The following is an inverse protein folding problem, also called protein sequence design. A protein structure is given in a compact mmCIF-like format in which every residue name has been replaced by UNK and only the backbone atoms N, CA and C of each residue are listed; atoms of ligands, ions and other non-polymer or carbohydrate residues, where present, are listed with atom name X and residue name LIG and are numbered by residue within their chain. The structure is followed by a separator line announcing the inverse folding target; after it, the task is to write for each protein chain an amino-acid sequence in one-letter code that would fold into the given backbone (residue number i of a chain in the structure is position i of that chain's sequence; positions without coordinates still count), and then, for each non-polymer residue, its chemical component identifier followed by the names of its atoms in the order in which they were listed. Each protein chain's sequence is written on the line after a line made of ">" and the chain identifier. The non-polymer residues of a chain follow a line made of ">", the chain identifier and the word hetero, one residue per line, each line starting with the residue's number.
data_IF_332099439672
#
_entry.id   IF_332099439672
#
_cell.length_a   1.000
_cell.length_b   1.000
_cell.length_c   1.000
_cell.angle_alpha   90.00
_cell.angle_beta   90.00
_cell.angle_gamma   90.00
#
_symmetry.space_group_name_H-M   'P 1'
#
loop_
_entity.id
_entity.type
_entity.pdbx_description
1 polymer ?
#
# COMPACT_ATOMS: atom_id res chain seq x y z
N UNK A 1 30.62 26.42 25.46
CA UNK A 1 30.84 27.45 26.41
C UNK A 1 32.52 27.71 25.70
N UNK A 2 33.43 26.66 26.87
CA UNK A 2 34.43 26.25 26.81
C UNK A 2 35.85 27.02 25.49
N UNK A 3 35.03 26.64 24.51
CA UNK A 3 36.17 26.64 23.09
C UNK A 3 36.11 28.08 23.02
N UNK A 4 34.86 29.05 22.95
CA UNK A 4 35.59 30.50 22.82
C UNK A 4 36.32 31.18 23.63
N UNK A 5 36.35 30.60 25.02
CA UNK A 5 37.60 31.33 26.05
C UNK A 5 38.79 30.83 25.77
N UNK A 6 39.20 29.73 25.19
CA UNK A 6 40.17 29.30 24.98
C UNK A 6 40.81 29.51 23.75
N UNK A 7 39.93 30.06 22.64
CA UNK A 7 40.48 30.67 21.97
C UNK A 7 40.86 31.94 21.08
N UNK A 8 40.11 32.61 22.41
CA UNK A 8 40.22 34.42 22.57
C UNK A 8 40.63 35.29 23.41
N UNK A 9 41.77 35.99 22.92
CA UNK A 9 42.41 36.66 23.49
C UNK A 9 41.67 38.31 23.91
N UNK A 10 40.59 38.42 23.80
CA UNK A 10 40.10 39.73 23.45
C UNK A 10 39.70 39.67 25.08
N UNK A 11 39.02 40.91 24.92
CA UNK A 11 38.03 41.10 26.53
C UNK A 11 36.93 40.70 26.80
N UNK A 12 36.67 40.13 27.87
CA UNK A 12 35.81 39.32 28.65
C UNK A 12 34.37 39.97 27.77
N UNK A 13 34.30 41.10 27.83
CA UNK A 13 32.89 41.79 27.20
C UNK A 13 32.71 41.23 26.10
N UNK A 14 33.62 41.74 25.38
CA UNK A 14 33.62 40.93 23.76
C UNK A 14 33.55 39.59 23.72
N UNK A 15 33.89 38.69 24.11
CA UNK A 15 33.79 37.39 24.18
C UNK A 15 31.93 36.88 24.66
N UNK A 16 31.58 37.78 25.71
CA UNK A 16 30.26 37.42 26.28
C UNK A 16 29.31 37.29 24.88
N UNK A 17 29.72 38.80 24.45
CA UNK A 17 28.31 39.36 23.23
C UNK A 17 29.18 37.91 21.45
N UNK A 18 30.50 37.39 21.69
CA UNK A 18 30.40 36.74 20.84
C UNK A 18 29.24 35.54 21.14
N UNK A 19 29.40 34.76 22.51
CA UNK A 19 29.02 33.42 22.95
C UNK A 19 27.33 33.80 22.60
N UNK A 20 26.94 35.14 23.23
CA UNK A 20 25.14 35.33 22.76
C UNK A 20 24.84 35.11 21.03
N UNK A 21 25.80 35.80 20.47
CA UNK A 21 25.29 35.74 19.45
C UNK A 21 25.56 34.46 18.58
N UNK A 22 26.41 33.57 18.82
CA UNK A 22 26.71 31.83 18.58
C UNK A 22 25.45 31.43 18.87
N UNK A 23 24.92 31.58 20.31
CA UNK A 23 24.23 30.51 20.86
C UNK A 23 22.83 31.15 19.93
N UNK A 24 22.55 32.33 19.49
CA UNK A 24 21.36 32.49 18.82
C UNK A 24 21.46 32.17 17.22
N UNK A 25 22.59 31.81 16.57
CA UNK A 25 22.37 31.22 15.46
C UNK A 25 22.81 29.76 15.36
N UNK A 26 23.08 29.43 16.59
CA UNK A 26 23.06 28.08 16.65
C UNK A 26 21.26 27.48 17.18
N UNK A 27 20.77 28.16 17.87
CA UNK A 27 19.59 27.99 18.03
C UNK A 27 18.51 27.63 16.90
N UNK A 28 18.67 28.74 15.85
CA UNK A 28 18.41 28.40 14.80
C UNK A 28 18.21 27.40 13.68
N UNK A 29 19.09 26.92 13.88
CA UNK A 29 20.03 25.79 12.83
C UNK A 29 19.12 24.05 13.58
N UNK A 30 18.63 24.17 14.83
CA UNK A 30 18.38 22.82 15.35
C UNK A 30 16.84 22.64 15.30
N UNK A 31 16.26 23.45 14.66
CA UNK A 31 15.05 23.61 14.27
C UNK A 31 14.42 22.54 12.98
N UNK A 32 16.01 22.26 11.89
CA UNK A 32 15.63 21.57 10.81
C UNK A 32 15.68 20.43 10.63
N UNK A 33 16.37 19.61 12.07
CA UNK A 33 15.88 17.99 12.32
C UNK A 33 15.22 17.47 13.31
N UNK A 34 14.60 18.28 14.30
CA UNK A 34 13.87 18.23 15.66
C UNK A 34 12.55 18.00 15.46
N UNK A 35 12.10 17.78 13.94
CA UNK A 35 10.43 17.96 13.64
C UNK A 35 9.85 16.64 13.92
N UNK A 36 10.77 15.85 13.95
CA UNK A 36 9.85 14.35 14.81
C UNK A 36 9.89 13.83 16.10
N UNK A 37 10.90 15.10 16.76
CA UNK A 37 11.11 14.13 18.26
C UNK A 37 10.87 15.12 19.02
N UNK A 38 9.12 15.45 19.28
CA UNK A 38 8.67 16.56 20.61
C UNK A 38 7.31 15.96 20.92
N UNK A 39 7.29 14.46 21.14
CA UNK A 39 6.53 13.91 21.80
C UNK A 39 7.83 12.82 22.40
N UNK A 40 7.96 12.88 23.64
CA UNK A 40 8.52 11.91 24.81
C UNK A 40 9.42 12.51 26.02
N UNK A 41 8.26 13.05 26.82
CA UNK A 41 9.20 13.47 28.12
C UNK A 41 9.99 11.99 28.74
N UNK A 42 11.05 12.04 29.06
CA UNK A 42 11.39 11.54 29.96
C UNK A 42 11.85 10.16 30.21
N UNK A 43 12.55 9.78 29.72
CA UNK A 43 14.07 8.34 30.11
C UNK A 43 14.56 8.42 29.22
N UNK A 44 15.97 8.66 29.79
CA UNK A 44 17.15 8.62 29.52
C UNK A 44 17.60 6.85 29.83
N UNK A 45 17.57 6.56 28.82
CA UNK A 45 18.77 4.96 28.64
C UNK A 45 19.44 4.96 27.18
N UNK A 46 20.67 5.13 27.45
CA UNK A 46 21.65 4.65 26.35
C UNK A 46 22.00 3.46 26.08
N UNK A 47 21.48 3.11 24.50
CA UNK A 47 21.89 2.15 23.94
C UNK A 47 21.41 2.76 21.97
N UNK A 48 22.47 2.07 21.35
CA UNK A 48 23.07 2.95 20.08
C UNK A 48 21.74 2.89 19.14
N UNK A 49 21.98 4.30 18.74
CA UNK A 49 21.15 4.73 17.88
C UNK A 49 20.87 4.20 16.37
N UNK A 50 21.96 3.85 16.06
CA UNK A 50 21.89 3.53 14.41
C UNK A 50 21.46 1.95 13.94
N UNK A 51 21.61 1.13 15.05
CA UNK A 51 20.82 -0.22 14.42
C UNK A 51 19.31 0.02 14.42
N UNK A 52 18.71 0.69 15.61
CA UNK A 52 16.57 0.75 15.22
C UNK A 52 16.24 1.35 14.25
N UNK A 53 16.93 2.52 13.42
CA UNK A 53 16.81 3.02 12.22
C UNK A 53 16.39 1.84 10.97
N UNK A 54 18.04 1.76 10.96
CA UNK A 54 17.76 0.05 9.80
C UNK A 54 17.07 -0.71 9.81
N UNK A 55 17.00 -0.86 11.22
CA UNK A 55 15.47 -2.08 11.62
C UNK A 55 14.32 -1.39 11.25
N UNK A 56 14.05 -0.02 11.09
CA UNK A 56 12.60 0.20 10.99
C UNK A 56 12.31 0.07 9.43
N UNK A 57 13.55 0.76 8.76
CA UNK A 57 13.26 1.08 7.52
C UNK A 57 12.90 -0.32 7.02
N UNK A 58 14.33 -0.87 7.31
CA UNK A 58 13.87 -2.95 6.67
C UNK A 58 12.84 -3.44 6.94
N UNK A 59 12.05 -3.08 8.26
CA UNK A 59 10.62 -3.78 8.40
C UNK A 59 9.62 -2.79 7.66
N UNK A 60 9.71 -1.71 7.19
CA UNK A 60 9.12 -0.72 6.37
C UNK A 60 9.05 -1.51 4.89
N UNK A 61 9.96 -1.68 4.68
CA UNK A 61 10.34 -2.12 3.17
C UNK A 61 9.98 -3.71 2.84
N UNK A 62 9.46 -4.80 4.18
CA UNK A 62 9.35 -6.10 3.79
C UNK A 62 7.63 -5.53 3.94
N UNK A 63 7.06 -5.05 4.65
CA UNK A 63 5.76 -4.49 4.97
C UNK A 63 5.16 -4.03 3.31
N UNK A 64 6.20 -3.05 2.46
CA UNK A 64 5.78 -2.46 1.41
C UNK A 64 5.88 -3.73 0.39
N UNK A 65 6.70 -4.32 0.80
CA UNK A 65 7.12 -5.60 -0.62
C UNK A 65 5.63 -6.51 -0.14
N UNK A 66 5.07 -6.97 0.64
CA UNK A 66 3.94 -7.35 1.45
C UNK A 66 2.89 -7.49 0.48
N UNK A 67 2.53 -5.63 0.89
CA UNK A 67 1.34 -5.71 0.46
C UNK A 67 1.14 -5.13 -0.99
N UNK A 68 2.20 -5.03 -1.51
CA UNK A 68 2.32 -4.96 -2.99
C UNK A 68 2.18 -6.49 -3.80
N UNK A 69 2.40 -6.93 -3.50
CA UNK A 69 2.39 -8.41 -3.57
C UNK A 69 1.04 -9.15 -3.50
N UNK A 70 0.02 -8.76 -2.26
CA UNK A 70 -1.36 -8.68 -1.89
C UNK A 70 -2.18 -8.23 -3.30
N UNK A 71 -1.86 -6.63 -3.71
CA UNK A 71 -2.17 -6.08 -4.14
C UNK A 71 -2.10 -6.39 -6.21
N UNK A 72 -1.21 -7.07 -6.26
CA UNK A 72 -1.07 -8.45 -7.51
C UNK A 72 -1.98 -9.08 -7.88
N UNK A 73 -1.78 -10.23 -6.54
CA UNK A 73 -2.68 -11.25 -6.53
C UNK A 73 -4.30 -10.86 -6.48
N UNK A 74 -4.14 -9.98 -5.43
CA UNK A 74 -5.79 -9.08 -5.64
C UNK A 74 -6.37 -8.78 -7.51
N UNK A 75 -5.23 -7.85 -8.36
CA UNK A 75 -4.64 -7.91 -8.94
C UNK A 75 -5.29 -8.95 -10.68
N UNK A 76 -4.50 -9.68 -10.43
CA UNK A 76 -4.46 -10.96 -11.48
C UNK A 76 -6.22 -11.95 -11.28
N UNK A 77 -6.94 -11.80 -10.00
CA UNK A 77 -8.09 -12.46 -9.81
C UNK A 77 -8.96 -11.59 -10.11
N UNK A 78 -9.13 -10.52 -10.45
CA UNK A 78 -10.03 -9.27 -10.74
C UNK A 78 -10.05 -10.02 -12.70
N UNK A 79 -8.67 -9.84 -12.98
CA UNK A 79 -8.54 -10.12 -14.57
C UNK A 79 -9.10 -11.43 -14.81
N UNK A 80 -8.68 -12.82 -14.47
CA UNK A 80 -8.81 -14.15 -14.70
C UNK A 80 -10.63 -14.25 -14.67
N UNK A 81 -11.82 -13.42 -13.82
CA UNK A 81 -12.79 -13.94 -13.82
C UNK A 81 -13.55 -13.01 -14.63
N UNK A 82 -12.78 -12.22 -15.23
CA UNK A 82 -13.36 -10.82 -16.05
C UNK A 82 -13.44 -11.85 -17.33
N UNK A 83 -12.09 -12.55 -17.87
CA UNK A 83 -12.17 -13.20 -18.82
C UNK A 83 -12.56 -14.75 -19.19
N UNK A 84 -12.86 -15.18 -17.97
CA UNK A 84 -14.05 -16.86 -17.89
C UNK A 84 -14.91 -16.03 -18.38
N UNK A 85 -15.57 -14.88 -18.57
CA UNK A 85 -17.10 -14.82 -18.70
C UNK A 85 -17.09 -14.77 -20.01
N UNK A 86 -16.29 -14.21 -20.56
CA UNK A 86 -16.34 -13.43 -22.58
C UNK A 86 -15.98 -14.99 -22.90
N UNK A 87 -16.05 -15.96 -22.65
CA UNK A 87 -15.11 -17.27 -23.39
C UNK A 87 -16.25 -18.36 -23.43
N UNK A 88 -17.29 -18.51 -22.27
CA UNK A 88 -18.31 -19.42 -22.24
C UNK A 88 -19.11 -18.68 -23.38
N UNK A 89 -19.46 -17.38 -24.15
CA UNK A 89 -20.29 -17.15 -24.70
C UNK A 89 -20.18 -18.06 -26.19
N UNK A 90 -19.03 -18.14 -27.00
CA UNK A 90 -18.36 -18.94 -27.66
C UNK A 90 -18.76 -20.09 -28.65
N UNK A 91 -18.25 -20.83 -27.10
CA UNK A 91 -18.90 -22.59 -26.96
C UNK A 91 -20.26 -22.73 -26.96
N UNK A 92 -21.33 -22.14 -27.10
CA UNK A 92 -22.28 -22.96 -27.24
C UNK A 92 -22.51 -22.97 -28.91
N UNK A 93 -21.78 -22.51 -29.35
CA UNK A 93 -22.92 -22.54 -31.09
C UNK A 93 -22.01 -23.51 -31.53
N UNK A 94 -20.89 -24.79 -30.58
CA UNK A 94 -20.81 -25.63 -32.16
C UNK A 94 -21.41 -27.09 -32.27
N UNK A 95 -22.33 -27.29 -31.25
CA UNK A 95 -23.33 -28.33 -31.56
C UNK A 95 -24.78 -28.09 -30.78
N UNK A 96 -26.09 -28.00 -31.81
CA UNK A 96 -26.74 -28.32 -31.47
C UNK A 96 -27.73 -29.19 -32.73
N UNK A 97 -26.97 -29.97 -33.10
CA UNK A 97 -27.58 -31.10 -33.93
C UNK A 97 -28.90 -32.10 -32.88
N UNK A 98 -28.59 -31.52 -31.51
CA UNK A 98 -29.38 -32.42 -30.39
C UNK A 98 -30.94 -31.41 -30.42
N UNK A 99 -31.75 -32.20 -30.15
CA UNK A 99 -33.42 -31.77 -30.21
C UNK A 99 -33.59 -31.11 -29.07
N UNK A 100 -32.39 -30.46 -28.66
CA UNK A 100 -33.17 -29.88 -26.90
C UNK A 100 -32.90 -29.17 -26.91
N UNK A 101 -33.67 -27.52 -26.89
CA UNK A 101 -33.41 -26.11 -27.03
C UNK A 101 -33.00 -25.95 -25.29
N UNK A 102 -31.71 -24.77 -25.23
CA UNK A 102 -31.17 -24.47 -23.99
C UNK A 102 -32.30 -24.33 -22.53
N UNK A 103 -33.49 -23.87 -22.82
CA UNK A 103 -34.62 -24.02 -21.41
C UNK A 103 -34.92 -25.24 -21.15
N UNK A 104 -35.37 -26.65 -22.53
CA UNK A 104 -35.05 -27.54 -21.83
C UNK A 104 -33.86 -28.43 -21.18
N UNK A 105 -32.88 -27.61 -21.62
CA UNK A 105 -31.65 -28.16 -20.71
C UNK A 105 -31.47 -27.91 -19.35
N UNK A 106 -31.81 -26.22 -19.33
CA UNK A 106 -31.84 -26.18 -17.61
C UNK A 106 -33.04 -26.69 -16.93
N UNK A 107 -34.48 -26.44 -17.73
CA UNK A 107 -35.65 -26.61 -16.79
C UNK A 107 -36.71 -27.92 -17.40
N UNK A 108 -35.93 -28.81 -18.38
CA UNK A 108 -36.94 -30.07 -18.68
C UNK A 108 -38.15 -29.89 -18.90
N UNK A 109 -38.61 -30.19 -18.58
CA UNK A 109 -40.37 -30.54 -18.53
C UNK A 109 -40.53 -29.58 -18.08
N UNK A 110 -39.91 -28.68 -17.34
CA UNK A 110 -40.72 -27.46 -16.84
C UNK A 110 -40.87 -26.00 -17.98
N UNK A 111 -40.05 -26.44 -18.62
CA UNK A 111 -39.59 -24.74 -19.78
C UNK A 111 -40.79 -24.97 -20.80
N UNK A 112 -41.03 -23.24 -19.72
CA UNK A 112 -42.40 -22.55 -20.50
C UNK A 112 -41.45 -21.45 -21.85
N UNK A 113 -40.78 -21.22 -21.61
CA UNK A 113 -40.08 -20.61 -22.69
C UNK A 113 -39.68 -20.79 -24.13
N UNK A 114 -39.40 -21.82 -24.73
CA UNK A 114 -38.66 -22.70 -25.72
C UNK A 114 -39.37 -21.83 -27.05
N UNK A 115 -38.03 -21.61 -27.92
CA UNK A 115 -38.59 -21.10 -29.07
C UNK A 115 -38.37 -22.04 -30.30
N UNK A 116 -39.06 -21.93 -31.20
CA UNK A 116 -39.10 -23.29 -32.34
C UNK A 116 -37.95 -23.07 -33.01
N UNK A 117 -37.32 -24.06 -34.15
CA UNK A 117 -37.79 -25.14 -33.81
C UNK A 117 -37.10 -25.81 -32.47
N UNK A 118 -38.17 -26.76 -31.45
CA UNK A 118 -37.57 -27.22 -30.41
C UNK A 118 -38.28 -28.47 -30.57
N UNK A 119 -37.84 -29.82 -30.35
CA UNK A 119 -38.54 -31.21 -30.43
C UNK A 119 -39.46 -31.18 -29.11
N UNK A 120 -39.23 -30.94 -28.39
CA UNK A 120 -40.26 -30.98 -26.93
C UNK A 120 -41.25 -29.92 -26.79
N UNK A 121 -41.88 -29.56 -27.99
CA UNK A 121 -42.99 -28.64 -27.76
C UNK A 121 -43.74 -29.06 -27.27
N UNK A 122 -44.47 -28.83 -25.56
CA UNK A 122 -45.44 -29.36 -24.39
C UNK A 122 -46.55 -29.13 -25.23
N UNK A 123 -47.37 -29.68 -26.20
CA UNK A 123 -48.78 -29.99 -26.29
C UNK A 123 -49.34 -29.59 -25.60
N UNK A 124 -49.89 -28.64 -25.39
CA UNK A 124 -51.11 -28.23 -24.17
C UNK A 124 -52.55 -28.63 -24.23
#
# INVERSE_FOLDING_TARGET
>A
MQAILTTSSDDLNKVSIMADKIADVTSGSEICFLSFSHISNHVKTKVPETSTANDCISNLQAQISELSLKIDRMSQFWRSRSMSRRNNSRARSASHKDQMCCYHFRFRENAKKCVPPCSNKQEN
#
